data_IF_755026034060
#
_entry.id   IF_755026034060
#
_cell.length_a   1.000
_cell.length_b   1.000
_cell.length_c   1.000
_cell.angle_alpha   90.00
_cell.angle_beta   90.00
_cell.angle_gamma   90.00
#
_symmetry.space_group_name_H-M   'P 1'
#
loop_
_entity.id
_entity.type
_entity.pdbx_description
1 polymer ?
#
# COMPACT_ATOMS: atom_id res chain seq x y z
N UNK A 1 -0.20 -8.10 -12.44
CA UNK A 1 -0.12 -8.30 -10.90
C UNK A 1 -1.60 -9.24 -11.12
N UNK A 2 -2.13 -10.58 -10.99
CA UNK A 2 -2.86 -11.15 -10.81
C UNK A 2 -2.78 -11.38 -9.30
N UNK A 3 -3.87 -11.19 -8.17
CA UNK A 3 -4.21 -11.71 -6.46
C UNK A 3 -4.25 -12.75 -7.32
N UNK A 4 -3.40 -14.14 -6.76
CA UNK A 4 -3.79 -15.53 -6.61
C UNK A 4 -4.61 -16.17 -5.30
N UNK A 5 -5.49 -17.00 -5.40
CA UNK A 5 -5.59 -17.38 -4.24
C UNK A 5 -4.84 -18.55 -3.32
N UNK A 6 -3.87 -18.60 -3.45
CA UNK A 6 -2.32 -18.39 -2.88
C UNK A 6 -1.97 -17.69 -2.35
N UNK A 7 -1.61 -16.14 -2.83
CA UNK A 7 -1.07 -15.13 -2.49
C UNK A 7 -2.16 -14.40 -1.27
N UNK A 8 -3.26 -14.80 -1.60
CA UNK A 8 -4.67 -14.39 -0.65
C UNK A 8 -4.22 -15.20 0.59
N UNK A 9 -3.94 -16.72 0.36
CA UNK A 9 -3.97 -17.48 1.44
C UNK A 9 -2.64 -16.75 2.33
N UNK A 10 -1.74 -16.83 1.66
CA UNK A 10 -0.23 -16.34 2.02
C UNK A 10 -0.43 -14.89 3.14
N UNK A 11 -1.28 -14.33 2.54
CA UNK A 11 -1.41 -12.72 2.90
C UNK A 11 -2.28 -13.00 4.26
N UNK A 12 -3.66 -13.88 4.35
CA UNK A 12 -4.50 -13.92 5.48
C UNK A 12 -3.32 -14.58 6.66
N UNK A 13 -2.73 -15.63 6.34
CA UNK A 13 -2.00 -16.46 7.59
C UNK A 13 -0.99 -15.19 8.64
N UNK A 14 0.45 -15.02 7.05
CA UNK A 14 0.68 -13.75 7.87
C UNK A 14 0.61 -12.57 8.40
N UNK A 15 -0.60 -12.20 8.20
CA UNK A 15 -1.60 -11.14 8.17
C UNK A 15 -1.78 -11.20 9.79
N UNK A 16 -2.33 -12.42 10.42
CA UNK A 16 -2.79 -13.22 11.42
C UNK A 16 -1.90 -13.28 12.34
N UNK A 17 -0.44 -13.80 11.84
CA UNK A 17 1.02 -13.72 12.73
C UNK A 17 1.50 -12.54 12.69
N UNK A 18 0.74 -11.08 12.42
CA UNK A 18 1.16 -9.62 13.04
C UNK A 18 2.13 -9.16 12.44
N UNK A 19 2.62 -9.85 11.07
CA UNK A 19 4.06 -9.39 9.71
C UNK A 19 3.58 -8.29 9.59
N UNK A 20 4.48 -7.41 9.51
CA UNK A 20 4.01 -5.87 8.70
C UNK A 20 3.38 -5.94 6.77
N UNK A 21 2.96 -4.83 6.51
CA UNK A 21 2.24 -4.94 5.59
C UNK A 21 3.98 -5.07 4.60
N UNK A 22 4.61 -4.47 4.85
CA UNK A 22 6.14 -4.25 3.80
C UNK A 22 6.80 -6.01 4.37
N UNK A 23 6.79 -6.35 5.25
CA UNK A 23 7.32 -7.99 5.59
C UNK A 23 6.43 -8.33 4.73
N UNK A 24 5.57 -8.56 4.81
CA UNK A 24 4.49 -9.72 3.78
C UNK A 24 4.61 -9.41 2.18
N UNK A 25 4.69 -7.64 1.60
CA UNK A 25 5.23 -7.97 0.56
C UNK A 25 6.31 -8.25 0.18
N UNK A 26 7.39 -8.22 1.13
CA UNK A 26 8.86 -8.86 0.81
C UNK A 26 8.43 -10.51 0.79
N UNK A 27 7.97 -10.94 1.19
CA UNK A 27 7.50 -12.34 1.24
C UNK A 27 6.70 -12.66 -0.20
N UNK A 28 5.79 -12.02 -0.36
CA UNK A 28 4.99 -12.56 -1.87
C UNK A 28 5.45 -11.82 -2.70
N UNK A 29 6.66 -11.08 -3.16
CA UNK A 29 7.04 -10.97 -3.97
C UNK A 29 6.65 -10.37 -5.41
N UNK A 30 6.89 -9.29 -5.70
CA UNK A 30 6.45 -8.55 -7.45
C UNK A 30 5.12 -7.66 -6.42
N UNK A 31 5.10 -7.65 -5.11
CA UNK A 31 3.80 -6.62 -4.67
C UNK A 31 4.15 -5.64 -3.67
N UNK A 32 4.20 -4.62 -4.14
CA UNK A 32 4.06 -3.46 -2.85
C UNK A 32 3.34 -3.73 -1.76
N UNK A 33 4.27 -3.11 -0.55
CA UNK A 33 3.15 -2.67 1.14
C UNK A 33 2.14 -2.22 0.67
N UNK A 34 1.85 -0.93 -0.41
CA UNK A 34 0.74 -0.24 -0.91
C UNK A 34 -0.39 -1.25 -1.16
N UNK A 35 0.40 -2.56 -2.28
CA UNK A 35 -0.94 -3.10 -3.22
C UNK A 35 -1.33 -4.00 -1.60
N UNK A 36 -0.34 -4.42 -0.44
CA UNK A 36 -0.89 -5.58 0.28
C UNK A 36 -2.34 -5.03 1.04
N UNK A 37 -1.51 -3.50 1.59
CA UNK A 37 -2.79 -2.80 2.17
C UNK A 37 -3.99 -2.67 1.83
N UNK A 38 -3.92 -2.18 0.55
CA UNK A 38 -5.06 -2.20 -0.75
C UNK A 38 -5.89 -3.51 -0.60
N UNK A 39 -4.79 -4.81 -0.28
CA UNK A 39 -6.02 -6.13 -0.35
C UNK A 39 -6.84 -6.56 0.66
N UNK A 40 -5.94 -6.13 1.81
CA UNK A 40 -6.31 -6.59 3.27
C UNK A 40 -7.77 -5.45 2.91
N UNK A 41 -7.76 -4.48 3.32
CA UNK A 41 -9.12 -3.34 2.87
C UNK A 41 -9.90 -4.13 2.13
N UNK A 42 -9.80 -4.75 0.92
CA UNK A 42 -11.05 -5.13 0.08
C UNK A 42 -11.15 -6.55 0.77
N UNK A 43 -10.68 -7.16 1.27
CA UNK A 43 -10.70 -8.65 2.20
C UNK A 43 -11.18 -8.30 3.41
N UNK A 44 -11.76 -7.09 4.20
CA UNK A 44 -11.72 -6.55 5.69
C UNK A 44 -11.10 -7.55 6.28
N UNK A 45 -10.15 -7.67 6.14
CA UNK A 45 -9.53 -8.53 7.15
C UNK A 45 -9.60 -7.16 8.65
N UNK A 46 -9.71 -7.97 9.77
CA UNK A 46 -9.90 -7.57 10.96
C UNK A 46 -8.72 -6.91 11.00
N UNK A 47 -8.62 -5.56 11.45
CA UNK A 47 -7.30 -4.53 12.11
C UNK A 47 -6.33 -5.74 12.66
N UNK A 48 -5.13 -6.08 12.24
CA UNK A 48 -3.97 -6.60 13.05
C UNK A 48 -4.23 -5.87 14.48
N UNK A 49 -4.92 -6.27 15.49
CA UNK A 49 -4.95 -5.55 16.93
C UNK A 49 -3.54 -5.06 17.48
N UNK A 50 -3.83 -3.51 17.28
CA UNK A 50 -3.55 -2.80 18.38
C UNK A 50 -4.53 -2.64 19.05
N UNK A 51 -4.53 -3.51 20.02
CA UNK A 51 -5.50 -2.69 21.21
C UNK A 51 -4.35 -1.90 21.74
N UNK A 52 -5.20 -0.37 21.16
CA UNK A 52 -5.13 0.68 21.93
C UNK A 52 -6.38 1.47 21.58
N UNK A 53 -7.52 1.59 22.39
CA UNK A 53 -8.71 2.74 22.04
C UNK A 53 -8.81 3.74 21.42
N UNK A 54 -9.35 3.90 20.11
CA UNK A 54 -9.87 5.65 20.02
C UNK A 54 -11.16 5.21 19.39
N UNK A 55 -12.72 5.28 20.21
CA UNK A 55 -13.72 5.38 19.27
C UNK A 55 -13.94 7.21 18.90
N UNK A 56 -14.20 7.06 17.88
CA UNK A 56 -15.24 8.10 16.65
C UNK A 56 -14.49 9.32 17.71
N UNK A 57 -13.76 9.87 16.43
CA UNK A 57 -14.19 11.92 16.32
C UNK A 57 -14.13 12.32 14.37
N UNK A 58 -15.42 12.30 14.31
CA UNK A 58 -16.01 13.10 13.56
C UNK A 58 -14.94 13.82 12.60
N UNK A 59 -15.81 13.49 11.17
CA UNK A 59 -15.66 14.91 10.42
C UNK A 59 -15.31 16.17 11.28
N UNK A 60 -13.77 16.84 10.42
CA UNK A 60 -13.59 18.23 10.78
C UNK A 60 -12.55 17.93 9.47
N UNK A 61 -13.22 19.03 8.46
CA UNK A 61 -12.36 19.66 7.13
C UNK A 61 -10.76 20.54 7.97
N UNK A 62 -10.16 20.34 6.87
CA UNK A 62 -8.90 21.62 6.70
C UNK A 62 -7.41 21.00 7.68
N UNK A 63 -6.76 21.52 7.21
CA UNK A 63 -4.97 21.24 7.48
C UNK A 63 -4.48 19.95 6.77
N UNK A 64 -3.72 19.99 5.73
CA UNK A 64 -2.81 21.03 4.96
C UNK A 64 -1.40 20.53 5.40
N UNK A 65 -0.64 20.50 4.57
CA UNK A 65 1.06 20.43 5.05
C UNK A 65 1.35 18.76 5.55
N UNK A 66 1.48 18.47 4.94
CA UNK A 66 3.08 17.60 4.77
C UNK A 66 3.80 17.55 3.16
N UNK A 67 4.01 18.79 2.73
CA UNK A 67 5.02 18.87 2.03
C UNK A 67 6.37 17.68 2.31
N UNK A 68 6.29 16.90 1.74
CA UNK A 68 7.80 16.05 1.65
C UNK A 68 7.59 14.78 0.57
N UNK A 69 8.58 14.75 -0.63
CA UNK A 69 9.26 13.53 -1.23
C UNK A 69 8.11 12.72 -2.11
N UNK A 70 8.10 13.59 -3.23
CA UNK A 70 8.90 12.98 -4.80
C UNK A 70 8.75 13.83 -5.44
N UNK A 71 9.95 14.45 -5.85
CA UNK A 71 10.54 14.99 -7.02
C UNK A 71 11.34 13.24 -7.70
N UNK A 72 10.87 13.42 -9.08
CA UNK A 72 11.18 12.71 -9.79
C UNK A 72 11.01 10.89 -10.28
N UNK A 73 10.02 11.54 -10.91
CA UNK A 73 9.73 10.73 -12.17
C UNK A 73 9.49 11.81 -13.43
N UNK A 74 10.70 11.62 -13.67
CA UNK A 74 11.06 12.80 -14.67
C UNK A 74 10.44 11.71 -16.31
N UNK A 75 9.30 11.53 -16.42
CA UNK A 75 9.17 10.85 -17.93
C UNK A 75 9.84 12.20 -18.93
N UNK A 76 10.99 11.79 -19.17
CA UNK A 76 11.98 12.01 -20.40
C UNK A 76 11.88 11.31 -21.92
N UNK A 77 10.50 11.62 -21.92
CA UNK A 77 9.85 11.57 -23.61
C UNK A 77 11.12 12.28 -24.28
N UNK A 78 12.21 12.03 -24.55
CA UNK A 78 12.68 12.96 -25.92
C UNK A 78 12.26 12.57 -26.63
N UNK A 79 11.04 13.76 -27.64
CA UNK A 79 10.58 13.36 -29.11
C UNK A 79 11.80 13.72 -30.24
N UNK A 80 11.97 12.39 -30.51
CA UNK A 80 13.04 12.58 -32.08
C UNK A 80 11.93 13.51 -33.08
N UNK A 81 12.73 15.10 -33.57
CA UNK A 81 12.51 15.64 -34.43
C UNK A 81 13.50 16.24 -34.69
N UNK A 82 14.39 16.09 -35.55
CA UNK A 82 14.74 16.28 -37.10
C UNK A 82 15.27 18.17 -37.08
N UNK A 83 16.77 17.88 -37.59
CA UNK A 83 16.62 18.52 -39.27
C UNK A 83 18.01 18.71 -39.29
N UNK A 84 17.79 18.55 -40.93
CA UNK A 84 19.27 18.96 -42.09
C UNK A 84 20.64 18.26 -41.84
#
# INVERSE_FOLDING_TARGET
>A
MNWTDERVELLRKLWSEGLSASQIAAQLGGVSRNAVIGKVHRLKLSGRGRATATPARQKKASQGSTVQKSVARAATTARHVTTS
#
